data_IF_282671155579
#
_entry.id   IF_282671155579
#
_cell.length_a   1.000
_cell.length_b   1.000
_cell.length_c   1.000
_cell.angle_alpha   90.00
_cell.angle_beta   90.00
_cell.angle_gamma   90.00
#
_symmetry.space_group_name_H-M   'P 1'
#
loop_
_entity.id
_entity.type
_entity.pdbx_description
1 polymer ?
#
# COMPACT_ATOMS: atom_id res chain seq x y z
N UNK A 1 -16.57 -0.30 -9.45
CA UNK A 1 -16.17 -1.46 -9.45
C UNK A 1 -14.64 -1.24 -9.44
N UNK A 2 -13.90 -2.36 -8.49
CA UNK A 2 -12.18 -2.59 -8.34
C UNK A 2 -11.59 -3.22 -9.68
N UNK A 3 -10.35 -2.47 -9.69
CA UNK A 3 -9.39 -2.40 -10.53
C UNK A 3 -9.50 -4.11 -10.74
N UNK A 4 -9.14 -5.17 -11.57
CA UNK A 4 -8.95 -6.70 -11.45
C UNK A 4 -6.93 -7.03 -11.19
N UNK A 5 -6.96 -5.91 -11.79
CA UNK A 5 -5.21 -6.30 -11.76
C UNK A 5 -4.47 -5.51 -10.76
N UNK A 6 -5.15 -4.43 -9.86
CA UNK A 6 -4.71 -3.92 -8.44
C UNK A 6 -5.36 -4.94 -8.14
N UNK A 7 -5.83 -5.44 -7.73
CA UNK A 7 -6.80 -6.69 -6.93
C UNK A 7 -6.03 -7.84 -6.88
N UNK A 8 -5.60 -8.05 -8.29
CA UNK A 8 -4.70 -9.45 -8.37
C UNK A 8 -3.44 -9.00 -7.33
N UNK A 9 -2.43 -7.87 -7.81
CA UNK A 9 -1.67 -7.49 -6.96
C UNK A 9 -1.89 -6.81 -5.35
N UNK A 10 -2.94 -6.98 -5.25
CA UNK A 10 -3.11 -6.95 -3.69
C UNK A 10 -3.36 -8.24 -2.90
N UNK A 11 -4.16 -9.32 -3.68
CA UNK A 11 -3.94 -10.65 -3.36
C UNK A 11 -2.84 -11.25 -3.07
N UNK A 12 -2.00 -11.37 -4.37
CA UNK A 12 -0.75 -11.98 -3.71
C UNK A 12 0.15 -11.13 -2.88
N UNK A 13 0.16 -9.77 -3.10
CA UNK A 13 0.59 -9.56 -1.29
C UNK A 13 0.11 -9.78 -0.39
N UNK A 14 -0.83 -10.18 0.11
CA UNK A 14 -1.55 -10.87 1.37
C UNK A 14 -0.83 -11.99 1.34
N UNK A 15 -0.40 -12.72 0.45
CA UNK A 15 0.41 -13.70 0.47
C UNK A 15 1.82 -14.19 0.79
N UNK A 16 1.98 -12.71 0.68
CA UNK A 16 3.66 -12.36 1.18
C UNK A 16 3.69 -12.00 2.63
N UNK A 17 2.91 -11.66 3.12
CA UNK A 17 2.43 -10.50 4.11
C UNK A 17 3.65 -11.26 5.53
N UNK A 18 4.32 -10.35 6.26
CA UNK A 18 5.60 -11.24 7.40
C UNK A 18 4.70 -10.53 8.70
N UNK A 19 4.57 -11.28 9.61
CA UNK A 19 3.10 -10.54 10.76
C UNK A 19 4.07 -10.55 11.55
N UNK A 20 5.49 -10.79 11.73
CA UNK A 20 6.50 -10.57 12.80
C UNK A 20 6.93 -8.85 12.44
N UNK A 21 7.17 -8.31 11.64
CA UNK A 21 7.51 -7.02 10.71
C UNK A 21 6.52 -5.76 11.39
N UNK A 22 5.05 -6.45 12.43
CA UNK A 22 3.95 -5.30 12.49
C UNK A 22 4.02 -5.81 14.02
N UNK A 23 3.91 -4.67 15.34
CA UNK A 23 4.00 -4.84 16.32
C UNK A 23 2.50 -4.25 16.82
N UNK A 24 1.75 -3.84 15.96
CA UNK A 24 0.19 -3.49 15.99
C UNK A 24 -0.57 -3.38 15.30
N UNK A 25 -1.61 -2.74 15.42
CA UNK A 25 -2.68 -2.25 13.97
C UNK A 25 -2.41 -1.64 13.66
N UNK A 26 -2.18 -1.16 12.04
CA UNK A 26 -1.75 -0.01 11.22
C UNK A 26 -3.14 -0.39 9.85
N UNK A 27 -3.30 0.62 10.23
CA UNK A 27 -4.48 1.24 8.48
C UNK A 27 -3.49 1.63 7.82
N UNK A 28 -3.77 1.46 6.66
CA UNK A 28 -2.98 2.25 5.66
C UNK A 28 -4.26 2.01 5.05
N UNK A 29 -4.51 3.35 3.76
CA UNK A 29 -5.36 3.93 3.02
C UNK A 29 -4.76 4.35 1.46
N UNK A 30 -4.75 3.52 0.43
CA UNK A 30 -4.18 3.30 -0.78
C UNK A 30 -4.94 4.06 -1.98
N UNK A 31 -4.45 5.05 -2.36
CA UNK A 31 -5.22 6.25 -3.28
C UNK A 31 -4.29 5.81 -4.49
N UNK A 32 -4.70 4.81 -5.60
CA UNK A 32 -4.01 4.38 -6.11
C UNK A 32 -4.26 4.87 -7.84
N UNK A 33 -5.28 5.91 -8.21
CA UNK A 33 -5.93 6.21 -8.91
C UNK A 33 -6.84 7.50 -9.04
N UNK A 34 -7.86 7.51 -10.01
CA UNK A 34 -9.16 8.62 -9.64
C UNK A 34 -9.87 7.87 -9.62
N UNK A 35 -10.61 6.52 -10.08
CA UNK A 35 -11.72 5.71 -9.74
C UNK A 35 -11.58 5.10 -8.77
N UNK A 36 -13.11 5.09 -8.32
CA UNK A 36 -13.70 4.47 -6.85
C UNK A 36 -12.78 2.78 -6.80
N UNK A 37 -12.56 2.10 -7.67
CA UNK A 37 -12.04 0.97 -7.79
C UNK A 37 -10.51 0.78 -7.58
N UNK A 38 -9.74 2.26 -7.84
CA UNK A 38 -8.17 2.41 -7.26
C UNK A 38 -7.96 2.91 -5.89
N UNK A 39 -9.01 2.56 -4.72
CA UNK A 39 -9.35 2.83 -3.59
C UNK A 39 -9.58 1.78 -2.60
N UNK A 40 -7.64 1.51 -1.69
CA UNK A 40 -8.10 1.02 -1.12
C UNK A 40 -7.76 0.69 0.50
N UNK A 41 -8.35 -0.36 1.14
CA UNK A 41 -8.04 0.07 2.82
C UNK A 41 -7.16 -1.43 3.37
N UNK A 42 -5.89 -0.88 3.64
CA UNK A 42 -5.23 -2.29 3.96
C UNK A 42 -4.94 -2.55 5.36
N UNK A 43 -5.80 -3.31 6.05
CA UNK A 43 -4.89 -3.48 7.73
C UNK A 43 -3.99 -4.46 8.25
N UNK A 44 -3.13 -3.77 8.72
CA UNK A 44 -1.76 -5.03 9.00
C UNK A 44 -1.93 -5.22 10.42
N UNK A 45 -1.73 -6.25 11.57
CA UNK A 45 -1.74 -6.84 12.67
C UNK A 45 -0.95 -8.16 12.70
N UNK A 46 -0.23 -7.83 13.71
CA UNK A 46 0.34 -9.37 14.16
C UNK A 46 -0.17 -10.29 14.02
N UNK A 47 -1.48 -10.69 13.89
CA UNK A 47 -2.62 -11.70 13.78
C UNK A 47 -2.56 -12.14 12.24
N UNK A 48 -2.69 -11.21 11.33
CA UNK A 48 -2.88 -11.04 9.56
C UNK A 48 -3.15 -9.77 8.91
N UNK A 49 -3.74 -9.88 7.81
CA UNK A 49 -3.27 -8.47 7.24
C UNK A 49 -5.25 -9.06 6.22
N UNK A 50 -5.81 -7.79 6.11
CA UNK A 50 -6.54 -7.59 5.16
C UNK A 50 -7.03 -6.52 4.52
N UNK A 51 -7.31 -6.73 2.88
CA UNK A 51 -7.82 -6.16 2.20
C UNK A 51 -8.90 -5.61 1.75
N UNK A 52 -9.72 -4.48 2.07
CA UNK A 52 -11.00 -4.08 1.15
C UNK A 52 -10.85 -2.80 0.43
N UNK A 53 -11.42 -3.08 -0.94
CA UNK A 53 -11.47 -1.43 -1.74
C UNK A 53 -12.24 -0.51 -0.50
N UNK A 54 -12.43 0.21 -1.03
CA UNK A 54 -12.83 1.51 -0.87
C UNK A 54 -11.88 2.25 0.14
N UNK A 55 -12.47 3.31 1.36
CA UNK A 55 -11.97 4.33 2.71
C UNK A 55 -12.57 3.33 3.25
N UNK A 56 -12.26 2.75 4.21
CA UNK A 56 -13.29 1.98 5.80
C UNK A 56 -12.05 2.93 6.75
N UNK A 57 -12.94 3.41 7.33
CA UNK A 57 -12.46 3.56 8.74
C UNK A 57 -11.36 5.06 8.85
N UNK A 58 -10.29 5.07 9.95
CA UNK A 58 -9.22 6.33 9.73
C UNK A 58 -7.90 5.44 9.63
N UNK A 59 -7.54 6.18 8.65
CA UNK A 59 -6.16 5.36 8.08
C UNK A 59 -5.12 6.42 8.74
N UNK A 60 -3.90 5.54 9.87
CA UNK A 60 -2.87 5.50 10.19
C UNK A 60 -1.89 6.15 8.78
N UNK A 61 -1.77 5.82 8.00
CA UNK A 61 -1.18 6.15 7.16
C UNK A 61 -1.67 6.09 5.64
N UNK A 62 -1.11 6.94 5.11
CA UNK A 62 -2.44 7.34 3.65
C UNK A 62 -1.24 7.66 2.45
N UNK A 63 -1.05 6.19 1.05
CA UNK A 63 -0.63 6.35 0.16
C UNK A 63 -1.20 6.73 -1.21
N UNK A 64 -0.97 8.27 -1.63
CA UNK A 64 -1.08 8.45 -2.62
C UNK A 64 -0.27 8.45 -3.71
N UNK A 65 -0.60 7.27 -4.83
CA UNK A 65 -0.07 7.39 -6.56
C UNK A 65 -0.53 6.65 -7.38
N UNK A 66 0.01 6.17 -8.65
CA UNK A 66 -0.57 5.48 -9.36
C UNK A 66 -0.85 4.52 -9.27
N UNK A 67 -1.59 3.28 -9.98
CA UNK A 67 -1.31 1.84 -9.89
C UNK A 67 -0.44 1.77 -10.77
N UNK A 68 0.18 1.84 -11.83
CA UNK A 68 1.55 1.81 -12.87
C UNK A 68 2.20 1.75 -11.49
N UNK A 69 3.02 2.89 -10.88
CA UNK A 69 3.96 3.39 -10.35
C UNK A 69 3.67 2.07 -8.83
N UNK A 70 2.42 1.88 -8.21
CA UNK A 70 2.51 1.01 -7.28
C UNK A 70 2.67 -0.36 -7.78
N UNK A 71 2.51 -1.23 -8.87
CA UNK A 71 2.78 -2.22 -9.37
C UNK A 71 4.21 -2.29 -9.87
N UNK A 72 5.18 -1.24 -10.23
CA UNK A 72 6.14 -1.39 -10.42
C UNK A 72 7.29 -1.44 -8.72
N UNK A 73 6.44 -0.66 -8.04
CA UNK A 73 7.10 -0.88 -6.68
C UNK A 73 7.05 -2.09 -6.02
N UNK A 74 5.73 -2.84 -6.66
CA UNK A 74 5.43 -3.99 -5.82
C UNK A 74 6.26 -5.35 -6.31
N UNK A 75 6.42 -4.71 -8.01
CA UNK A 75 7.50 -6.01 -8.60
C UNK A 75 8.90 -5.88 -8.54
N UNK A 76 9.29 -4.35 -7.79
CA UNK A 76 10.77 -4.42 -7.47
C UNK A 76 11.66 -3.75 -8.68
N UNK A 77 10.65 -3.08 -9.28
CA UNK A 77 11.41 -2.35 -10.74
C UNK A 77 11.22 -1.06 -10.43
N UNK A 78 10.74 -0.14 -9.66
CA UNK A 78 10.44 1.02 -9.24
C UNK A 78 11.24 1.17 -7.82
N UNK A 79 12.06 2.00 -7.59
CA UNK A 79 12.52 2.09 -6.12
C UNK A 79 12.15 3.98 -5.88
N UNK A 80 11.87 4.26 -5.35
CA UNK A 80 11.05 5.94 -4.94
C UNK A 80 12.80 6.33 -4.33
N UNK A 81 12.54 7.58 -4.92
CA UNK A 81 13.58 7.99 -4.30
C UNK A 81 13.34 9.89 -3.42
N UNK A 82 13.93 10.16 -2.79
CA UNK A 82 13.40 11.94 -2.30
C UNK A 82 13.01 12.75 -3.20
N UNK A 83 13.47 12.67 -4.58
CA UNK A 83 13.17 13.55 -5.49
C UNK A 83 11.39 13.18 -5.95
N UNK A 84 11.06 11.77 -6.12
CA UNK A 84 9.85 11.09 -6.72
C UNK A 84 8.76 11.69 -5.77
N UNK A 85 8.84 12.16 -4.39
CA UNK A 85 8.32 12.33 -3.36
C UNK A 85 7.96 14.40 -3.48
N UNK A 86 9.34 14.34 -3.55
CA UNK A 86 9.32 16.22 -4.04
C UNK A 86 8.52 16.41 -5.32
N UNK A 87 8.55 15.91 -6.24
CA UNK A 87 7.43 15.99 -7.21
C UNK A 87 5.77 15.91 -7.71
N UNK A 88 5.99 15.15 -6.38
CA UNK A 88 4.27 14.35 -6.28
C UNK A 88 3.77 13.14 -7.04
N UNK A 89 5.18 12.13 -7.42
CA UNK A 89 4.85 10.97 -7.96
C UNK A 89 3.88 10.32 -6.98
N UNK A 90 4.59 9.67 -5.49
CA UNK A 90 4.33 9.60 -4.08
C UNK A 90 4.02 10.67 -3.19
N UNK A 91 2.49 10.51 -2.67
CA UNK A 91 2.19 11.32 -1.74
C UNK A 91 2.06 10.31 -0.45
N UNK A 92 2.55 11.04 1.07
CA UNK A 92 2.19 9.45 1.83
C UNK A 92 2.25 10.55 3.08
N UNK A 93 1.67 10.54 4.25
CA UNK A 93 1.17 11.24 5.60
C UNK A 93 2.21 10.71 6.48
N UNK A 94 2.85 9.92 6.37
CA UNK A 94 3.97 9.04 7.40
C UNK A 94 5.04 7.88 6.68
N UNK A 95 6.26 8.20 6.48
CA UNK A 95 7.19 7.73 5.64
C UNK A 95 7.52 6.37 6.40
N UNK A 96 7.56 6.33 7.41
CA UNK A 96 8.18 5.54 8.46
C UNK A 96 7.00 4.72 8.86
N UNK A 97 5.78 4.51 8.33
CA UNK A 97 4.92 3.94 8.61
C UNK A 97 4.98 3.03 6.92
N UNK A 98 4.85 4.05 6.03
CA UNK A 98 5.07 3.60 4.51
C UNK A 98 6.28 2.34 4.10
N UNK A 99 7.46 2.83 5.10
CA UNK A 99 8.19 1.48 4.87
C UNK A 99 7.72 0.57 5.56
N UNK A 100 7.41 0.44 6.85
CA UNK A 100 7.00 -0.90 7.46
C UNK A 100 5.98 -1.55 6.40
N UNK A 101 5.33 -0.84 5.73
CA UNK A 101 4.37 -1.27 4.70
C UNK A 101 5.57 -2.11 3.92
N UNK A 102 6.47 -1.87 3.42
CA UNK A 102 7.31 -2.34 2.85
C UNK A 102 8.05 -3.75 3.21
N UNK A 103 8.59 -3.51 4.11
CA UNK A 103 9.01 -4.77 5.11
C UNK A 103 7.99 -5.69 5.14
N UNK A 104 6.63 -5.27 5.88
CA UNK A 104 5.34 -6.26 5.70
C UNK A 104 5.48 -7.01 4.86
N UNK A 105 5.57 -6.86 3.66
CA UNK A 105 5.09 -7.19 2.33
C UNK A 105 6.38 -7.76 1.45
N UNK A 106 7.48 -7.54 2.26
CA UNK A 106 8.81 -8.21 1.97
C UNK A 106 9.63 -7.34 0.17
N UNK A 107 8.60 -5.89 0.40
CA UNK A 107 8.97 -5.25 -1.46
C UNK A 107 10.03 -4.58 -1.02
N UNK A 108 11.00 -4.68 -1.76
CA UNK A 108 12.23 -4.05 -2.38
C UNK A 108 13.15 -4.32 -1.66
#
# INVERSE_FOLDING_TARGET
MANPSLQQVLEGLQGRFRPEAIDREIIYYLSLGEAPGDKWTVTLSPSGCSMVPGRVGTAHCVLKTSADLFMRLVDGTYQPNALDFMRGKLKTNDLDLLLRLRKAFGIG
#
